data_IF_743638532169
#
_entry.id   IF_743638532169
#
_cell.length_a   1.000
_cell.length_b   1.000
_cell.length_c   1.000
_cell.angle_alpha   90.00
_cell.angle_beta   90.00
_cell.angle_gamma   90.00
#
_symmetry.space_group_name_H-M   'P 1'
#
loop_
_entity.id
_entity.type
_entity.pdbx_description
1 polymer ?
#
# COMPACT_ATOMS: atom_id res chain seq x y z
N UNK A 1 12.78 -9.03 26.42
CA UNK A 1 13.45 -8.85 25.10
C UNK A 1 14.83 -8.17 25.28
N UNK A 2 14.57 -7.38 25.15
CA UNK A 2 16.14 -5.96 25.42
C UNK A 2 17.03 -6.83 25.70
N UNK A 3 16.51 -7.05 27.33
CA UNK A 3 17.90 -7.50 27.86
C UNK A 3 18.13 -8.95 27.65
N UNK A 4 17.24 -9.72 27.11
CA UNK A 4 17.96 -11.24 26.93
C UNK A 4 18.50 -11.07 25.59
N UNK A 5 18.53 -10.42 24.88
CA UNK A 5 19.13 -10.03 22.96
C UNK A 5 20.41 -9.27 23.64
N UNK A 6 20.79 -8.63 24.41
CA UNK A 6 21.85 -7.83 24.84
C UNK A 6 22.44 -8.87 26.00
N UNK A 7 22.25 -10.17 26.52
CA UNK A 7 22.63 -11.57 27.72
C UNK A 7 22.95 -12.03 26.51
N UNK A 8 22.82 -12.53 25.57
CA UNK A 8 23.20 -13.13 24.79
C UNK A 8 23.67 -12.88 23.34
N UNK A 9 24.20 -11.14 23.36
CA UNK A 9 24.80 -10.55 22.15
C UNK A 9 24.35 -11.15 20.96
N UNK A 10 22.84 -10.82 21.21
CA UNK A 10 22.39 -10.72 19.46
C UNK A 10 22.39 -9.40 18.70
N UNK A 11 22.85 -8.20 19.63
CA UNK A 11 22.71 -6.73 19.19
C UNK A 11 23.70 -7.10 18.31
N UNK A 12 23.50 -5.94 17.48
CA UNK A 12 25.12 -5.31 16.59
C UNK A 12 25.77 -4.45 17.47
N UNK A 13 27.07 -4.83 17.35
CA UNK A 13 27.83 -4.14 17.85
C UNK A 13 29.03 -2.66 17.70
N UNK A 14 28.98 -1.64 18.53
CA UNK A 14 30.04 -0.72 18.39
C UNK A 14 31.59 -1.37 18.38
N UNK A 15 32.27 -1.32 17.04
CA UNK A 15 33.58 -1.25 16.89
C UNK A 15 34.66 -0.85 17.43
N UNK A 16 34.56 0.41 18.08
CA UNK A 16 35.29 0.88 19.51
C UNK A 16 35.17 0.56 20.70
N UNK A 17 33.81 0.15 20.93
CA UNK A 17 33.83 -0.13 22.25
C UNK A 17 33.49 -1.92 22.91
N UNK A 18 32.95 -2.80 22.09
CA UNK A 18 32.78 -4.01 21.93
C UNK A 18 31.86 -4.10 22.72
N UNK A 19 30.76 -3.12 22.34
CA UNK A 19 29.53 -3.29 23.58
C UNK A 19 27.97 -2.70 22.25
N UNK A 20 27.02 -3.26 22.82
CA UNK A 20 25.64 -2.78 21.90
C UNK A 20 25.79 -1.85 21.58
N UNK A 21 25.73 -1.48 20.06
CA UNK A 21 25.49 -0.06 19.82
C UNK A 21 23.70 0.41 19.36
N UNK A 22 23.60 1.34 20.28
CA UNK A 22 22.66 2.15 20.72
C UNK A 22 22.06 2.72 19.25
N UNK A 23 21.29 2.84 18.70
CA UNK A 23 20.28 4.15 17.84
C UNK A 23 19.82 4.58 18.19
N UNK A 24 19.35 6.15 18.61
CA UNK A 24 18.55 7.26 18.61
C UNK A 24 17.36 7.37 17.34
N UNK A 25 16.08 6.45 17.93
CA UNK A 25 14.82 6.96 16.87
C UNK A 25 14.34 7.84 17.46
N UNK A 26 15.15 9.21 18.33
CA UNK A 26 13.89 10.48 18.28
C UNK A 26 13.16 9.97 19.67
N UNK A 27 13.95 10.29 20.81
CA UNK A 27 13.72 10.26 22.14
C UNK A 27 13.51 9.07 22.91
N UNK A 28 14.22 8.10 22.19
CA UNK A 28 14.43 6.74 22.63
C UNK A 28 15.73 6.12 22.20
N UNK A 29 16.34 5.10 22.75
CA UNK A 29 17.66 4.22 22.04
C UNK A 29 17.09 2.78 22.05
N UNK A 30 17.75 2.37 20.75
CA UNK A 30 17.08 0.90 20.20
C UNK A 30 18.62 0.37 20.29
N UNK A 31 18.71 -1.09 20.16
CA UNK A 31 19.49 -2.09 19.94
C UNK A 31 18.96 -2.24 18.60
N UNK A 32 20.09 -2.94 17.77
CA UNK A 32 19.24 -3.25 16.53
C UNK A 32 19.84 -4.94 16.19
N UNK A 33 19.00 -5.69 16.61
CA UNK A 33 19.03 -7.23 15.98
C UNK A 33 20.16 -7.82 14.98
N UNK A 34 21.74 -8.29 15.23
CA UNK A 34 22.50 -8.59 14.59
C UNK A 34 21.82 -9.81 13.78
N UNK A 35 21.11 -9.97 12.68
CA UNK A 35 20.72 -10.65 11.43
C UNK A 35 21.53 -11.73 10.87
N UNK A 36 22.80 -11.17 11.10
CA UNK A 36 24.50 -11.72 10.37
C UNK A 36 25.27 -12.78 11.59
N UNK A 37 24.12 -12.40 12.94
CA UNK A 37 24.40 -13.84 13.58
C UNK A 37 23.50 -15.01 13.24
N UNK A 38 23.75 -16.20 13.19
CA UNK A 38 22.51 -16.82 12.85
C UNK A 38 21.79 -17.38 14.11
N UNK A 39 22.15 -16.93 15.37
CA UNK A 39 21.43 -17.47 16.58
C UNK A 39 20.56 -16.48 17.10
N UNK A 40 20.62 -14.78 16.44
CA UNK A 40 20.52 -13.95 16.69
C UNK A 40 19.11 -13.97 15.60
N UNK A 41 19.41 -14.32 14.25
CA UNK A 41 18.25 -14.63 13.49
C UNK A 41 17.33 -15.69 13.69
N UNK A 42 17.77 -16.94 14.07
CA UNK A 42 16.62 -17.72 15.15
C UNK A 42 15.84 -17.20 16.18
N UNK A 43 16.84 -16.97 17.19
CA UNK A 43 15.63 -16.45 18.13
C UNK A 43 15.12 -15.68 17.91
N UNK A 44 14.71 -14.05 16.59
CA UNK A 44 14.27 -13.70 16.35
C UNK A 44 13.13 -13.99 15.27
N UNK A 45 13.62 -14.91 14.75
CA UNK A 45 12.14 -15.88 13.85
C UNK A 45 11.64 -16.39 14.69
N UNK A 46 11.85 -16.99 16.24
CA UNK A 46 11.04 -17.45 17.06
C UNK A 46 10.07 -16.43 17.42
N UNK A 47 10.10 -15.49 17.73
CA UNK A 47 10.09 -14.21 18.21
C UNK A 47 8.19 -14.63 16.96
N UNK A 48 8.34 -14.32 16.15
CA UNK A 48 7.90 -13.88 14.74
C UNK A 48 6.46 -15.41 15.04
N UNK A 49 7.52 -16.35 14.94
CA UNK A 49 6.39 -17.66 15.25
C UNK A 49 5.74 -17.78 16.19
N UNK A 50 6.09 -17.06 17.16
CA UNK A 50 5.42 -17.00 18.43
C UNK A 50 3.97 -15.87 18.60
N UNK A 51 4.23 -15.00 17.73
CA UNK A 51 3.36 -14.37 17.11
C UNK A 51 2.16 -14.90 16.20
N UNK A 52 2.45 -15.92 15.28
CA UNK A 52 2.07 -16.46 14.68
C UNK A 52 1.03 -17.27 15.49
N UNK A 53 1.73 -18.03 16.42
CA UNK A 53 1.25 -19.00 17.61
C UNK A 53 0.10 -18.65 18.09
N UNK A 54 0.28 -17.16 18.74
CA UNK A 54 -0.55 -16.25 19.55
C UNK A 54 -1.98 -15.99 18.92
N UNK A 55 -1.83 -16.52 17.43
CA UNK A 55 -3.25 -16.30 16.53
C UNK A 55 -2.85 -14.64 15.48
N UNK A 56 -2.06 -13.88 15.35
CA UNK A 56 -1.83 -12.74 14.45
C UNK A 56 -2.30 -13.36 13.14
N UNK A 57 -2.75 -12.88 12.45
CA UNK A 57 -2.91 -13.11 11.02
C UNK A 57 -2.53 -12.46 9.76
N UNK A 58 -1.30 -11.32 10.66
CA UNK A 58 -0.69 -10.19 9.79
C UNK A 58 0.22 -9.23 10.09
N UNK A 59 0.72 -8.14 10.15
CA UNK A 59 1.69 -7.14 10.60
C UNK A 59 2.42 -6.73 9.62
N UNK A 60 2.79 -5.36 10.17
CA UNK A 60 3.36 -4.60 9.35
C UNK A 60 4.96 -5.03 9.59
N UNK A 61 5.84 -5.33 8.86
CA UNK A 61 7.24 -5.76 9.43
C UNK A 61 7.72 -4.35 8.70
N UNK A 62 8.05 -3.49 9.94
CA UNK A 62 8.37 -1.98 9.92
C UNK A 62 10.20 -2.22 9.84
N UNK A 63 10.22 -1.20 9.57
CA UNK A 63 11.96 -0.72 9.28
C UNK A 63 12.63 -1.82 8.23
N UNK A 64 14.31 -1.90 8.59
CA UNK A 64 14.81 -2.47 7.58
C UNK A 64 16.47 -2.05 8.01
N UNK A 65 17.20 -1.67 6.90
CA UNK A 65 18.36 -1.20 6.67
C UNK A 65 18.56 -0.04 6.87
N UNK A 66 17.16 0.69 6.48
CA UNK A 66 17.52 2.46 6.45
C UNK A 66 17.72 3.41 7.97
N UNK A 67 17.60 2.31 8.77
CA UNK A 67 18.26 3.40 9.70
C UNK A 67 19.89 2.70 10.40
N UNK A 68 20.25 1.85 9.68
CA UNK A 68 21.48 1.49 10.75
C UNK A 68 22.62 2.39 10.03
N UNK A 69 23.46 2.68 11.15
CA UNK A 69 24.31 3.45 10.86
C UNK A 69 25.68 2.55 10.26
N UNK A 70 26.56 3.58 9.82
CA UNK A 70 27.76 2.66 8.64
C UNK A 70 28.82 3.44 10.02
N UNK A 71 29.12 3.99 10.46
CA UNK A 71 30.10 4.48 11.05
C UNK A 71 29.94 3.41 12.94
N UNK A 72 31.12 3.36 12.71
CA UNK A 72 31.41 2.81 14.22
C UNK A 72 30.77 0.97 14.69
N UNK A 73 30.60 0.72 13.23
CA UNK A 73 29.48 -0.90 13.33
C UNK A 73 30.58 -1.58 13.00
N UNK A 74 30.36 -2.71 13.75
CA UNK A 74 30.12 -4.28 13.77
C UNK A 74 29.90 -5.11 13.91
N UNK A 75 29.09 -5.90 12.50
CA UNK A 75 28.39 -7.01 12.32
C UNK A 75 29.29 -8.50 12.28
N UNK A 76 28.49 -9.42 13.06
CA UNK A 76 29.05 -11.07 13.70
C UNK A 76 29.63 -11.34 12.77
N UNK A 77 29.04 -11.48 11.38
CA UNK A 77 30.07 -12.14 10.52
C UNK A 77 30.77 -11.73 9.64
N UNK A 78 31.31 -9.92 10.40
CA UNK A 78 32.69 -9.45 9.78
C UNK A 78 31.89 -8.58 8.33
N UNK A 79 30.51 -8.81 7.81
CA UNK A 79 30.46 -8.11 6.44
C UNK A 79 30.25 -6.21 6.93
N UNK A 80 30.69 -5.75 5.69
CA UNK A 80 31.33 -4.41 6.02
C UNK A 80 30.10 -3.08 6.24
N UNK A 81 30.14 -2.36 7.08
CA UNK A 81 28.34 -2.07 7.60
C UNK A 81 27.88 -0.79 6.42
N UNK A 82 28.24 0.07 5.53
CA UNK A 82 28.53 0.19 3.84
C UNK A 82 27.76 -0.71 3.33
N UNK A 83 28.05 -1.92 3.07
CA UNK A 83 27.31 -3.61 2.66
C UNK A 83 26.36 -3.66 3.18
N UNK A 84 26.63 -3.77 4.50
CA UNK A 84 24.77 -4.21 5.39
C UNK A 84 23.98 -3.53 5.67
N UNK A 85 24.29 -1.78 5.18
CA UNK A 85 23.00 -1.13 5.23
C UNK A 85 21.62 -1.16 4.62
N UNK A 86 22.47 -1.65 3.20
CA UNK A 86 21.53 -2.11 2.00
C UNK A 86 20.92 -3.59 2.32
N UNK A 87 22.07 -4.25 2.84
CA UNK A 87 21.66 -6.06 2.48
C UNK A 87 20.40 -5.96 3.78
N UNK A 88 20.46 -5.27 4.84
CA UNK A 88 19.96 -6.02 6.24
C UNK A 88 18.60 -5.90 5.81
N UNK A 89 18.05 -4.91 4.71
CA UNK A 89 16.08 -5.27 4.60
C UNK A 89 15.70 -6.18 3.98
N UNK A 90 16.50 -7.03 3.03
CA UNK A 90 16.51 -8.17 2.61
C UNK A 90 17.03 -9.45 3.87
N UNK A 91 17.71 -9.55 4.59
CA UNK A 91 17.68 -9.95 5.52
C UNK A 91 16.32 -9.98 6.78
N UNK A 92 15.56 -8.60 6.87
CA UNK A 92 14.74 -8.61 7.21
C UNK A 92 13.27 -9.44 7.00
N UNK A 93 13.25 -9.37 5.74
CA UNK A 93 12.24 -9.46 4.54
C UNK A 93 12.59 -11.26 4.78
N UNK A 94 13.38 -11.75 4.33
CA UNK A 94 13.98 -12.87 4.50
C UNK A 94 13.23 -13.58 5.91
N UNK A 95 13.71 -13.08 7.28
CA UNK A 95 13.45 -13.76 8.18
C UNK A 95 11.63 -13.57 8.55
N UNK A 96 10.97 -13.03 7.90
CA UNK A 96 9.81 -13.01 8.13
C UNK A 96 9.03 -13.82 7.15
N UNK A 97 9.39 -13.90 6.26
CA UNK A 97 9.13 -14.68 5.17
C UNK A 97 9.50 -16.61 6.21
N UNK A 98 10.44 -16.60 6.17
CA UNK A 98 11.27 -18.14 6.58
C UNK A 98 10.02 -18.71 8.10
N UNK A 99 9.66 -17.31 8.78
CA UNK A 99 8.61 -17.47 10.06
C UNK A 99 7.78 -18.08 9.30
N UNK A 100 6.52 -17.44 8.30
CA UNK A 100 5.45 -17.53 8.12
C UNK A 100 5.58 -19.22 6.94
N UNK A 101 6.81 -19.30 6.17
CA UNK A 101 6.60 -20.75 5.62
C UNK A 101 6.80 -21.51 6.43
N UNK A 102 7.81 -21.75 7.56
CA UNK A 102 8.09 -22.96 8.81
C UNK A 102 6.42 -22.90 9.40
N UNK A 103 5.88 -22.14 9.74
CA UNK A 103 4.53 -22.36 10.20
C UNK A 103 3.42 -22.84 9.37
N UNK A 104 4.06 -22.98 8.00
CA UNK A 104 2.48 -23.56 6.89
C UNK A 104 1.72 -22.35 6.42
N UNK A 105 2.09 -21.12 7.04
CA UNK A 105 0.99 -20.18 6.92
C UNK A 105 0.70 -19.07 5.76
N UNK A 106 1.82 -19.79 4.49
CA UNK A 106 2.33 -18.70 3.34
C UNK A 106 0.70 -18.29 2.87
N UNK A 107 -0.72 -18.71 2.84
CA UNK A 107 -1.69 -18.63 2.42
C UNK A 107 -2.63 -17.63 3.04
N UNK A 108 -2.14 -17.13 4.62
CA UNK A 108 -3.24 -17.31 5.47
C UNK A 108 -2.52 -16.31 6.06
N UNK A 109 -1.46 -15.53 5.93
CA UNK A 109 -1.00 -14.19 6.60
C UNK A 109 -0.40 -13.20 5.80
N UNK A 110 -0.95 -12.10 5.91
CA UNK A 110 -0.53 -10.73 5.30
C UNK A 110 0.86 -9.85 6.11
N UNK A 111 1.76 -10.12 5.42
CA UNK A 111 2.82 -9.31 5.78
C UNK A 111 3.96 -7.97 4.65
N UNK A 112 3.35 -7.13 5.16
CA UNK A 112 3.93 -5.98 4.65
C UNK A 112 5.36 -5.13 5.06
N UNK A 113 5.85 -4.34 3.99
CA UNK A 113 7.06 -3.93 4.53
C UNK A 113 7.25 -2.50 3.30
N UNK A 114 8.25 -1.35 4.06
CA UNK A 114 8.23 -0.66 2.94
C UNK A 114 9.86 -0.11 2.90
N UNK A 115 10.01 -1.07 3.62
CA UNK A 115 11.96 -1.16 3.16
C UNK A 115 12.21 -2.26 2.11
N UNK A 116 13.28 -1.97 1.45
CA UNK A 116 13.52 -3.26 0.03
C UNK A 116 14.82 -2.92 -0.43
N UNK A 117 15.64 -3.94 -0.87
CA UNK A 117 16.77 -3.73 -1.70
C UNK A 117 16.77 -5.08 -3.13
N UNK A 118 17.66 -5.31 -3.48
CA UNK A 118 18.01 -5.65 -4.70
C UNK A 118 17.52 -7.08 -5.21
N UNK A 119 17.30 -8.21 -3.82
CA UNK A 119 16.43 -9.53 -3.53
C UNK A 119 15.49 -9.32 -2.70
N UNK A 120 15.11 -8.31 -2.15
CA UNK A 120 13.55 -8.04 -1.34
C UNK A 120 12.18 -8.78 -2.42
N UNK A 121 12.40 -8.45 -4.19
CA UNK A 121 11.35 -9.75 -4.54
C UNK A 121 10.83 -11.01 -4.50
N UNK A 122 12.14 -11.59 -3.85
CA UNK A 122 12.27 -13.16 -3.76
C UNK A 122 11.93 -13.39 -1.79
N UNK A 123 11.59 -12.17 -1.17
CA UNK A 123 11.45 -12.29 0.30
C UNK A 123 10.36 -11.70 0.62
N UNK A 124 9.86 -10.19 0.18
CA UNK A 124 8.81 -9.26 0.45
C UNK A 124 8.18 -9.90 0.11
N UNK A 125 6.89 -10.20 1.10
CA UNK A 125 5.41 -10.65 0.77
C UNK A 125 4.48 -9.64 -0.03
N UNK A 126 4.71 -8.88 0.82
CA UNK A 126 4.02 -7.73 0.37
C UNK A 126 4.43 -6.13 0.69
N UNK A 127 4.61 -5.17 -0.13
CA UNK A 127 4.93 -4.12 0.04
C UNK A 127 3.58 -2.58 0.49
N UNK A 128 4.24 -1.73 1.66
CA UNK A 128 3.63 -0.11 1.41
C UNK A 128 4.19 0.77 1.07
N UNK A 129 3.82 1.84 0.21
CA UNK A 129 4.86 3.09 0.26
C UNK A 129 5.30 3.75 1.30
N UNK A 130 5.38 3.39 2.46
CA UNK A 130 5.80 3.81 3.14
C UNK A 130 5.07 5.09 3.86
N UNK A 131 5.60 6.37 4.57
CA UNK A 131 5.36 7.27 5.66
C UNK A 131 5.54 8.52 4.51
N UNK A 132 3.86 8.65 3.84
CA UNK A 132 3.46 9.76 3.28
C UNK A 132 3.15 10.57 4.01
N UNK A 133 3.24 12.12 3.56
CA UNK A 133 2.47 13.29 4.18
C UNK A 133 1.10 13.58 3.94
N UNK A 134 0.06 13.71 5.11
CA UNK A 134 -1.06 13.94 4.94
C UNK A 134 -1.58 14.89 4.14
N UNK A 135 -1.02 14.91 3.19
CA UNK A 135 -1.85 16.14 1.75
C UNK A 135 -1.88 15.63 0.47
N UNK A 136 -2.00 16.46 -0.52
CA UNK A 136 -1.97 16.20 -1.56
C UNK A 136 -0.67 16.79 -2.60
N UNK A 137 0.39 17.00 -1.47
CA UNK A 137 2.21 17.25 -2.81
C UNK A 137 1.84 16.27 -3.28
N UNK A 138 2.74 16.69 -4.63
CA UNK A 138 3.57 15.94 -5.68
C UNK A 138 4.37 14.69 -5.35
N UNK A 139 5.14 15.28 -4.42
CA UNK A 139 6.78 15.01 -3.72
C UNK A 139 6.76 13.92 -3.19
N UNK A 140 5.26 13.82 -2.42
CA UNK A 140 5.28 12.99 -1.10
C UNK A 140 3.65 13.22 -0.17
N UNK A 141 3.31 13.67 -0.89
CA UNK A 141 1.21 13.13 -0.62
C UNK A 141 1.32 12.18 -1.48
N UNK A 142 -0.26 12.08 -1.58
CA UNK A 142 -1.59 10.80 -2.68
C UNK A 142 -0.67 10.40 -3.83
N UNK A 143 0.10 11.61 -4.75
CA UNK A 143 0.65 11.89 -5.68
C UNK A 143 1.72 10.54 -5.67
N UNK A 144 2.49 10.55 -4.85
CA UNK A 144 3.93 10.05 -5.08
C UNK A 144 3.79 8.45 -4.99
N UNK A 145 2.75 8.32 -3.97
CA UNK A 145 1.90 6.79 -4.16
C UNK A 145 1.86 6.18 -5.91
N UNK A 146 1.79 6.59 -6.54
CA UNK A 146 1.73 5.88 -7.77
C UNK A 146 2.87 5.91 -8.55
N UNK A 147 3.67 6.63 -8.61
CA UNK A 147 5.34 6.72 -9.09
C UNK A 147 5.65 5.31 -8.60
N UNK A 148 5.84 5.05 -6.80
CA UNK A 148 6.23 4.37 -6.07
C UNK A 148 5.76 2.76 -6.68
N UNK A 149 4.69 2.88 -6.49
CA UNK A 149 3.87 1.74 -7.17
C UNK A 149 4.25 0.76 -8.38
N UNK A 150 4.41 1.88 -9.03
CA UNK A 150 5.25 1.78 -10.87
C UNK A 150 6.46 1.41 -10.89
N UNK A 151 7.50 1.60 -10.04
CA UNK A 151 8.62 2.15 -9.91
C UNK A 151 8.74 0.35 -9.02
N UNK A 152 8.31 0.33 -8.19
CA UNK A 152 8.59 -0.97 -7.37
C UNK A 152 7.75 -2.30 -8.63
N UNK A 153 6.58 -1.86 -8.83
CA UNK A 153 6.32 -3.16 -10.14
C UNK A 153 7.33 -3.31 -11.18
N UNK A 154 8.00 -2.54 -11.74
CA UNK A 154 9.15 -2.63 -12.62
C UNK A 154 10.20 -3.75 -12.30
N UNK A 155 10.44 -3.54 -10.67
CA UNK A 155 11.57 -3.83 -9.89
C UNK A 155 11.47 -5.46 -9.39
N UNK A 156 9.83 -5.85 -9.69
CA UNK A 156 9.61 -7.44 -9.01
C UNK A 156 8.81 -7.23 -8.16
N UNK A 157 8.29 -6.27 -7.80
CA UNK A 157 7.62 -6.16 -6.55
C UNK A 157 6.20 -5.62 -6.81
N UNK A 158 5.19 -6.64 -7.25
CA UNK A 158 4.01 -6.37 -7.56
C UNK A 158 2.51 -6.45 -6.92
N UNK A 159 2.82 -6.17 -5.45
CA UNK A 159 1.62 -6.01 -4.64
C UNK A 159 2.01 -4.83 -4.06
N UNK A 160 1.50 -4.04 -3.94
CA UNK A 160 1.56 -2.66 -3.27
C UNK A 160 0.45 -2.12 -2.90
N UNK A 161 0.74 -1.33 -1.33
CA UNK A 161 -0.98 -0.38 -0.87
C UNK A 161 -0.13 0.96 -0.86
N UNK A 162 -0.82 1.85 0.05
CA UNK A 162 -0.34 2.85 1.09
C UNK A 162 -1.68 3.06 1.63
N UNK A 163 -0.85 4.32 3.32
CA UNK A 163 -1.89 4.00 4.16
C UNK A 163 -3.00 5.17 3.73
N UNK A 164 -3.73 5.16 3.71
CA UNK A 164 -5.27 5.43 3.23
C UNK A 164 -5.62 6.96 4.22
N UNK A 165 -5.13 7.71 3.51
CA UNK A 165 -5.08 9.29 4.15
C UNK A 165 -3.56 9.45 4.62
N UNK A 166 -2.42 9.28 4.32
CA UNK A 166 -1.21 9.41 4.44
C UNK A 166 -0.74 8.94 6.11
N UNK A 167 0.44 9.24 6.45
CA UNK A 167 0.88 9.12 7.59
C UNK A 167 1.21 10.13 8.82
N UNK A 168 2.01 10.76 8.00
CA UNK A 168 2.94 12.20 8.38
C UNK A 168 1.99 13.42 8.79
N UNK A 169 1.98 13.93 9.64
CA UNK A 169 1.54 15.38 10.19
C UNK A 169 2.58 15.50 11.24
N UNK A 170 3.16 16.40 10.74
CA UNK A 170 4.00 17.40 11.33
C UNK A 170 3.49 18.93 11.24
N UNK A 171 4.10 19.51 11.73
CA UNK A 171 3.54 21.33 12.00
C UNK A 171 2.69 21.54 11.56
N UNK A 172 2.03 21.88 10.72
CA UNK A 172 0.44 22.39 10.58
C UNK A 172 -0.18 21.55 9.36
N UNK A 173 0.44 20.57 9.03
CA UNK A 173 -0.58 19.38 7.96
C UNK A 173 -1.14 18.79 8.97
N UNK A 174 -2.45 19.06 8.73
CA UNK A 174 -3.35 17.82 8.95
C UNK A 174 -4.69 17.01 8.06
N UNK A 175 -4.71 15.81 8.06
CA UNK A 175 -4.91 15.33 7.11
C UNK A 175 -7.07 15.59 7.29
N UNK A 176 -7.07 15.87 5.83
CA UNK A 176 -8.75 16.25 5.57
C UNK A 176 -9.49 15.14 5.00
N UNK A 177 -10.87 15.52 5.21
CA UNK A 177 -11.92 14.42 4.74
C UNK A 177 -11.65 13.88 3.56
N UNK A 178 -11.87 14.89 2.55
CA UNK A 178 -11.53 14.86 1.34
C UNK A 178 -10.21 14.01 1.09
N UNK A 179 -9.08 14.65 1.89
CA UNK A 179 -8.25 13.45 1.12
C UNK A 179 -7.77 11.92 1.74
N UNK A 180 -8.89 11.71 2.68
CA UNK A 180 -9.14 10.46 3.40
C UNK A 180 -9.74 9.55 2.15
N UNK A 181 -10.74 10.31 1.46
CA UNK A 181 -11.89 10.05 0.48
C UNK A 181 -11.29 9.93 -0.89
N UNK A 182 -10.36 10.18 -1.52
CA UNK A 182 -9.59 10.29 -2.61
C UNK A 182 -8.80 9.58 -2.46
N UNK A 183 -7.94 9.07 -1.15
CA UNK A 183 -6.95 8.41 -0.93
C UNK A 183 -7.34 6.89 -1.13
N UNK A 184 -8.62 6.85 -0.13
CA UNK A 184 -9.62 5.17 -0.34
C UNK A 184 -9.99 5.19 -2.16
N UNK A 185 -10.74 5.99 -2.43
CA UNK A 185 -10.60 5.84 -3.85
C UNK A 185 -9.61 5.16 -4.96
N UNK A 186 -8.82 5.82 -4.74
CA UNK A 186 -7.62 5.05 -5.49
C UNK A 186 -7.15 3.89 -4.74
N UNK A 187 -7.42 3.18 -3.73
CA UNK A 187 -7.45 2.36 -2.86
C UNK A 187 -8.19 1.26 -3.26
N UNK A 188 -9.05 1.29 -3.89
CA UNK A 188 -10.15 0.29 -4.95
C UNK A 188 -9.59 -0.26 -5.77
N UNK A 189 -8.70 0.34 -6.42
CA UNK A 189 -8.18 0.46 -6.94
C UNK A 189 -6.50 -0.52 -7.26
N UNK A 190 -6.41 -0.56 -5.78
CA UNK A 190 -5.05 -1.36 -5.86
C UNK A 190 -5.22 -3.24 -4.73
N UNK A 191 -4.21 -3.40 -4.37
CA UNK A 191 -4.71 -4.92 -3.98
C UNK A 191 -5.83 -4.95 -2.64
N UNK A 192 -4.84 -4.18 -1.97
CA UNK A 192 -5.06 -3.94 -0.83
C UNK A 192 -5.60 -2.74 -0.40
N UNK A 193 -6.94 -2.08 0.18
CA UNK A 193 -6.97 -1.07 1.37
C UNK A 193 -6.50 -1.28 3.02
N UNK A 194 -5.85 -0.46 3.42
CA UNK A 194 -5.42 -0.14 4.69
C UNK A 194 -5.75 1.20 5.27
N UNK A 195 -6.17 1.80 6.55
CA UNK A 195 -6.12 2.86 6.55
C UNK A 195 -4.79 2.74 8.11
N UNK A 196 -4.56 4.16 8.24
CA UNK A 196 -3.52 4.34 9.68
C UNK A 196 -4.19 5.74 10.23
N UNK A 197 -3.89 5.49 11.73
CA UNK A 197 -4.31 6.64 11.64
C UNK A 197 -3.51 7.27 11.97
N UNK A 198 -1.81 7.64 11.89
CA UNK A 198 -1.31 8.47 11.86
C UNK A 198 -0.81 8.59 13.05
N UNK A 199 0.75 9.23 12.51
CA UNK A 199 1.34 9.84 14.18
C UNK A 199 0.72 10.85 14.94
N UNK A 200 -0.29 11.40 14.98
CA UNK A 200 -1.13 12.58 15.53
C UNK A 200 -2.44 11.95 15.69
N UNK A 201 -2.93 10.93 15.87
CA UNK A 201 -4.35 10.93 15.40
C UNK A 201 -5.31 11.49 15.83
N UNK A 202 -5.42 12.55 17.29
CA UNK A 202 -6.28 12.92 17.48
C UNK A 202 -6.89 14.33 16.77
N UNK A 203 -5.35 15.07 15.85
CA UNK A 203 -5.55 16.00 15.44
C UNK A 203 -6.13 15.73 13.66
N UNK A 204 -6.09 14.55 13.17
CA UNK A 204 -6.11 14.36 11.57
C UNK A 204 -7.94 13.43 11.84
N UNK A 205 -8.33 13.65 10.58
CA UNK A 205 -9.29 13.04 10.38
C UNK A 205 -8.57 11.40 9.87
N UNK A 206 -10.02 10.87 10.61
CA UNK A 206 -10.34 9.32 10.48
C UNK A 206 -11.61 9.09 9.78
N UNK A 207 -11.60 7.81 9.31
CA UNK A 207 -12.31 7.06 8.77
C UNK A 207 -13.85 7.07 9.56
N UNK A 208 -13.96 7.33 10.76
CA UNK A 208 -14.62 7.07 11.90
C UNK A 208 -15.10 8.42 12.65
N UNK A 209 -14.24 10.16 12.25
CA UNK A 209 -14.56 10.86 12.56
C UNK A 209 -15.89 11.56 12.36
N UNK A 210 -16.62 11.67 11.21
CA UNK A 210 -18.38 11.54 11.15
C UNK A 210 -18.69 10.30 10.37
N UNK A 211 -20.16 10.27 10.79
CA UNK A 211 -21.12 9.11 10.27
C UNK A 211 -20.92 9.45 8.51
N UNK A 212 -21.17 10.55 8.08
CA UNK A 212 -20.91 10.98 6.53
C UNK A 212 -19.63 10.03 6.30
N UNK A 213 -18.36 10.28 6.32
CA UNK A 213 -17.37 9.91 6.42
C UNK A 213 -17.25 8.33 6.18
N UNK A 214 -18.02 7.67 7.32
CA UNK A 214 -17.53 6.11 7.19
C UNK A 214 -18.52 5.97 6.64
N UNK A 215 -19.99 6.50 6.31
CA UNK A 215 -20.80 6.04 4.83
C UNK A 215 -20.30 5.68 3.65
N UNK A 216 -19.27 6.90 3.33
CA UNK A 216 -18.56 7.10 1.88
C UNK A 216 -17.67 6.26 2.03
N UNK A 217 -17.09 5.94 3.13
CA UNK A 217 -15.68 4.87 3.40
C UNK A 217 -17.03 3.42 2.86
N UNK A 218 -17.26 3.19 3.53
CA UNK A 218 -18.48 2.01 3.55
C UNK A 218 -18.99 1.34 2.01
N UNK A 219 -19.01 2.93 1.70
CA UNK A 219 -19.52 2.18 0.14
C UNK A 219 -18.47 2.27 -0.88
N UNK A 220 -17.10 3.01 -0.43
CA UNK A 220 -15.73 2.23 -1.33
C UNK A 220 -15.15 1.18 -0.97
N UNK A 221 -15.40 0.46 0.52
CA UNK A 221 -15.54 -0.85 0.43
C UNK A 221 -15.95 -1.77 0.15
N UNK A 222 -17.70 -1.58 -0.01
CA UNK A 222 -18.34 -2.47 -0.88
C UNK A 222 -17.98 -2.79 -2.70
N UNK A 223 -17.70 -1.24 -3.24
CA UNK A 223 -17.25 -1.54 -4.35
C UNK A 223 -15.60 -2.08 -4.52
N UNK A 224 -14.26 -2.20 -3.45
CA UNK A 224 -13.40 -2.97 -3.58
C UNK A 224 -14.03 -4.68 -3.51
N UNK A 225 -14.81 -4.64 -2.47
CA UNK A 225 -15.45 -6.20 -2.12
C UNK A 225 -15.93 -6.77 -3.39
N UNK A 226 -17.13 -6.31 -4.40
CA UNK A 226 -17.52 -6.74 -5.52
C UNK A 226 -16.74 -6.80 -6.64
N UNK A 227 -15.66 -6.11 -6.70
CA UNK A 227 -14.14 -6.27 -7.10
C UNK A 227 -13.54 -7.46 -6.79
N UNK A 228 -13.41 -7.91 -6.02
CA UNK A 228 -12.47 -9.27 -5.03
C UNK A 228 -12.38 -9.98 -6.40
N UNK A 229 -13.19 -10.73 -7.25
CA UNK A 229 -13.04 -11.55 -7.97
C UNK A 229 -11.97 -10.80 -9.14
N UNK A 230 -11.62 -9.43 -9.80
CA UNK A 230 -10.60 -9.39 -10.72
C UNK A 230 -9.43 -8.87 -9.52
N UNK A 231 -9.74 -8.58 -8.37
CA UNK A 231 -8.47 -8.83 -7.37
C UNK A 231 -7.16 -9.89 -7.24
N UNK A 232 -8.61 -10.70 -7.41
CA UNK A 232 -7.49 -12.11 -7.14
C UNK A 232 -7.22 -12.36 -8.40
N UNK A 233 -7.96 -12.02 -9.29
CA UNK A 233 -7.11 -12.67 -10.86
C UNK A 233 -5.54 -11.82 -10.96
N UNK A 234 -5.90 -10.59 -10.78
CA UNK A 234 -4.80 -9.69 -10.65
C UNK A 234 -3.52 -9.87 -9.73
N UNK A 235 -3.84 -10.33 -8.53
CA UNK A 235 -3.14 -11.01 -7.97
C UNK A 235 -2.32 -12.33 -8.13
N UNK A 236 -3.15 -13.24 -8.77
CA UNK A 236 -2.81 -14.21 -9.14
C UNK A 236 -1.70 -14.50 -10.29
N UNK A 237 -2.11 -13.40 -11.24
CA UNK A 237 -1.07 -13.33 -12.85
C UNK A 237 0.49 -12.76 -11.94
N UNK A 238 0.16 -11.66 -10.81
CA UNK A 238 1.18 -11.15 -9.88
C UNK A 238 2.27 -12.19 -9.77
N UNK A 239 1.37 -13.43 -8.89
CA UNK A 239 2.16 -14.63 -8.64
C UNK A 239 2.79 -15.40 -9.57
N UNK A 240 2.25 -15.77 -10.34
CA UNK A 240 2.01 -16.38 -11.53
C UNK A 240 3.03 -16.33 -12.46
N UNK A 241 3.51 -14.68 -12.89
CA UNK A 241 3.57 -14.39 -13.95
C UNK A 241 4.80 -13.44 -13.96
N UNK A 242 4.47 -12.92 -12.70
CA UNK A 242 5.31 -11.88 -12.33
C UNK A 242 5.00 -10.34 -12.67
N UNK A 243 3.63 -10.16 -13.56
CA UNK A 243 3.32 -9.31 -14.03
C UNK A 243 2.79 -8.01 -12.89
N UNK A 244 3.14 -6.81 -12.57
CA UNK A 244 2.72 -6.43 -11.50
C UNK A 244 1.19 -5.78 -11.49
N UNK A 245 0.40 -5.89 -10.17
CA UNK A 245 -0.66 -5.59 -10.16
C UNK A 245 -1.28 -3.98 -10.90
N UNK A 246 -0.56 -2.85 -9.94
CA UNK A 246 -0.07 -1.51 -10.78
C UNK A 246 0.81 -1.45 -12.04
N UNK A 247 0.49 -1.03 -13.19
CA UNK A 247 1.02 -1.47 -13.87
C UNK A 247 1.70 0.19 -14.81
N UNK A 248 2.44 0.22 -15.68
CA UNK A 248 2.83 1.72 -16.18
C UNK A 248 1.71 1.13 -17.70
N UNK A 249 1.41 2.06 -18.38
CA UNK A 249 0.53 2.29 -19.46
C UNK A 249 1.50 1.56 -20.71
N UNK A 250 2.56 1.75 -20.61
CA UNK A 250 3.56 1.10 -21.54
C UNK A 250 3.67 -0.60 -21.51
N UNK A 251 3.24 -0.52 -20.61
CA UNK A 251 3.60 -2.16 -20.52
C UNK A 251 2.28 -3.00 -21.35
N UNK A 252 1.16 -1.95 -21.71
CA UNK A 252 0.01 -2.97 -22.90
C UNK A 252 0.03 -1.79 -24.14
N UNK A 253 0.66 -0.93 -23.99
CA UNK A 253 0.59 -0.03 -25.24
C UNK A 253 2.12 0.56 -25.91
N UNK A 254 2.89 -0.22 -26.10
CA UNK A 254 4.35 -0.22 -26.06
C UNK A 254 4.31 0.84 -27.07
N UNK A 255 3.82 0.70 -28.38
CA UNK A 255 3.73 1.87 -29.67
C UNK A 255 3.34 3.05 -29.25
N UNK A 256 3.34 3.61 -27.71
CA UNK A 256 2.46 4.94 -27.73
C UNK A 256 3.61 5.79 -26.98
N UNK A 257 4.29 6.56 -27.73
CA UNK A 257 5.50 6.94 -26.38
C UNK A 257 4.93 7.86 -25.80
N UNK A 258 3.95 8.87 -25.81
CA UNK A 258 2.87 9.47 -24.55
C UNK A 258 3.21 8.31 -23.63
N UNK A 259 3.18 7.10 -23.21
CA UNK A 259 2.49 6.32 -22.53
C UNK A 259 4.36 5.90 -21.09
N UNK A 260 4.71 6.08 -21.53
CA UNK A 260 6.22 6.29 -21.10
C UNK A 260 6.63 7.46 -20.32
N UNK A 261 5.84 8.49 -20.29
CA UNK A 261 6.36 9.89 -19.37
C UNK A 261 4.91 9.81 -18.20
N UNK A 262 4.09 8.59 -18.68
CA UNK A 262 2.78 8.77 -17.68
C UNK A 262 3.05 8.34 -16.42
N UNK A 263 3.64 8.84 -15.24
CA UNK A 263 3.71 8.30 -14.09
C UNK A 263 2.50 8.53 -12.58
N UNK A 264 1.38 9.49 -12.84
CA UNK A 264 0.46 9.58 -12.58
C UNK A 264 -1.20 8.53 -12.46
N UNK A 265 -0.67 7.70 -13.66
CA UNK A 265 -2.35 7.11 -14.00
C UNK A 265 -1.48 5.61 -14.23
N UNK A 266 -2.40 4.64 -14.03
CA UNK A 266 -2.13 3.22 -14.34
C UNK A 266 -3.10 2.16 -14.62
N UNK A 267 -2.63 0.99 -15.40
CA UNK A 267 -3.80 0.29 -15.44
C UNK A 267 -3.35 -0.58 -14.12
N UNK A 268 -5.06 -0.85 -13.76
CA UNK A 268 -5.05 -2.03 -12.72
C UNK A 268 -5.19 -3.45 -13.46
N UNK A 269 -4.36 -4.60 -13.61
CA UNK A 269 -4.51 -5.53 -14.30
C UNK A 269 -4.70 -5.08 -15.64
N UNK A 270 -4.91 -5.91 -16.54
CA UNK A 270 -4.95 -5.75 -17.89
C UNK A 270 -5.94 -4.62 -18.61
N UNK A 271 -7.26 -4.42 -17.64
CA UNK A 271 -8.16 -3.90 -18.17
C UNK A 271 -9.24 -2.55 -17.41
N UNK A 272 -8.19 -2.33 -16.67
CA UNK A 272 -9.34 -1.30 -15.38
C UNK A 272 -7.64 -0.24 -16.31
N UNK A 273 -8.08 0.74 -16.45
CA UNK A 273 -7.37 2.35 -16.29
C UNK A 273 -7.67 3.23 -15.19
N UNK A 274 -7.06 3.92 -14.37
CA UNK A 274 -7.01 4.45 -13.03
C UNK A 274 -6.00 5.77 -13.48
N UNK A 275 -7.09 6.63 -13.21
CA UNK A 275 -6.34 8.41 -13.05
C UNK A 275 -6.79 8.78 -11.43
N UNK A 276 -6.18 8.95 -10.61
CA UNK A 276 -6.63 9.45 -9.01
C UNK A 276 -6.84 10.24 -9.57
N UNK A 277 -7.47 11.45 -8.76
CA UNK A 277 -7.28 12.72 -8.53
C UNK A 277 -6.23 13.54 -7.37
N UNK A 278 -5.76 13.80 -7.59
CA UNK A 278 -4.22 14.54 -7.30
C UNK A 278 -4.74 15.77 -6.46
N UNK A 279 -5.61 16.76 -6.65
CA UNK A 279 -5.48 17.73 -6.17
C UNK A 279 -6.98 18.29 -5.32
N UNK A 280 -7.06 18.86 -4.23
CA UNK A 280 -8.01 19.13 -3.48
C UNK A 280 -8.98 20.18 -3.99
N UNK A 281 -10.05 20.01 -3.96
CA UNK A 281 -11.56 21.05 -4.59
C UNK A 281 -11.54 20.55 -6.40
N UNK A 282 -11.75 19.41 -6.53
CA UNK A 282 -11.50 18.59 -8.23
C UNK A 282 -12.95 18.49 -8.23
N UNK A 283 -13.35 18.39 -9.35
CA UNK A 283 -14.96 17.83 -9.48
C UNK A 283 -14.51 17.72 -10.92
N UNK A 284 -13.92 17.97 -11.50
CA UNK A 284 -13.44 17.11 -13.19
C UNK A 284 -11.72 16.66 -12.84
N UNK A 285 -11.39 15.48 -13.71
CA UNK A 285 -9.95 15.11 -14.22
C UNK A 285 -9.76 14.78 -15.54
N UNK A 286 -8.93 15.27 -15.97
CA UNK A 286 -8.10 15.21 -17.37
C UNK A 286 -7.42 13.51 -17.73
N UNK A 287 -7.61 12.52 -18.32
CA UNK A 287 -6.87 11.44 -18.52
C UNK A 287 -7.02 11.41 -19.49
N UNK A 288 -5.45 10.61 -19.85
CA UNK A 288 -4.97 10.06 -20.92
C UNK A 288 -5.25 8.96 -21.49
N UNK A 289 -6.08 8.00 -22.28
CA UNK A 289 -6.82 7.05 -22.60
C UNK A 289 -5.58 6.52 -23.99
N UNK A 290 -4.98 6.10 -23.97
CA UNK A 290 -4.18 5.30 -25.13
C UNK A 290 -5.22 4.25 -26.31
N UNK A 291 -4.81 3.95 -27.27
CA UNK A 291 -5.81 3.85 -28.69
C UNK A 291 -6.67 2.55 -27.77
N UNK A 292 -7.66 2.43 -27.87
CA UNK A 292 -8.58 1.12 -27.66
C UNK A 292 -10.19 2.00 -27.33
N UNK A 293 -11.05 0.81 -27.28
CA UNK A 293 -12.57 1.35 -26.59
C UNK A 293 -12.43 1.52 -25.30
N UNK A 294 -12.62 2.57 -24.44
CA UNK A 294 -12.76 2.28 -23.03
C UNK A 294 -14.07 2.61 -22.64
N UNK A 295 -14.64 2.24 -21.33
CA UNK A 295 -15.27 2.47 -20.79
C UNK A 295 -15.93 3.42 -19.92
N UNK A 296 -16.09 4.50 -19.82
CA UNK A 296 -15.81 5.18 -18.45
C UNK A 296 -17.31 4.19 -17.19
N UNK A 297 -16.44 3.72 -15.84
CA UNK A 297 -16.84 3.22 -15.14
C UNK A 297 -17.95 3.02 -14.47
N UNK A 298 -18.25 4.70 -14.24
CA UNK A 298 -19.48 4.84 -13.66
C UNK A 298 -21.01 5.39 -13.94
N UNK A 299 -20.98 5.74 -15.57
CA UNK A 299 -21.78 5.76 -16.19
C UNK A 299 -21.95 5.47 -17.63
N UNK A 300 -20.99 4.73 -17.79
CA UNK A 300 -20.94 3.52 -19.12
C UNK A 300 -20.38 4.39 -20.23
N UNK A 301 -20.09 5.47 -19.87
CA UNK A 301 -19.90 6.17 -21.21
C UNK A 301 -18.26 5.37 -21.97
N UNK A 302 -18.96 5.35 -23.40
CA UNK A 302 -18.05 4.59 -24.07
C UNK A 302 -17.10 5.93 -25.22
N UNK A 303 -15.88 5.24 -24.90
CA UNK A 303 -14.93 6.49 -25.67
C UNK A 303 -13.76 5.39 -26.38
N UNK A 304 -13.77 6.14 -27.79
CA UNK A 304 -13.69 5.38 -28.77
C UNK A 304 -12.05 6.07 -28.82
N UNK A 305 -10.85 6.05 -28.77
CA UNK A 305 -9.44 6.02 -29.33
C UNK A 305 -8.80 5.94 -29.96
N UNK A 306 -8.59 5.82 -31.79
CA UNK A 306 -8.63 5.36 -33.03
C UNK A 306 -6.85 5.26 -32.52
N UNK A 307 -6.57 4.43 -33.35
CA UNK A 307 -4.75 4.60 -33.48
C UNK A 307 -4.59 5.89 -34.34
N UNK A 308 -3.82 6.51 -33.78
CA UNK A 308 -3.40 8.16 -34.50
C UNK A 308 -2.34 7.34 -35.44
N UNK A 309 -1.95 8.59 -36.26
CA UNK A 309 -0.67 7.95 -37.36
C UNK A 309 0.85 7.67 -36.37
N UNK A 310 0.96 8.98 -35.36
CA UNK A 310 2.34 8.60 -34.32
C UNK A 310 1.71 7.38 -33.19
N UNK A 311 0.67 6.94 -33.11
CA UNK A 311 0.24 5.23 -32.44
C UNK A 311 -0.10 6.07 -30.86
N UNK A 312 -0.44 7.29 -30.74
CA UNK A 312 -0.78 8.44 -29.66
C UNK A 312 -2.04 8.39 -29.63
N UNK A 313 -2.79 7.79 -27.90
CA UNK A 313 -4.15 7.92 -27.36
C UNK A 313 -4.71 9.17 -27.36
N UNK A 314 -5.80 9.86 -26.65
CA UNK A 314 -6.12 11.43 -26.81
C UNK A 314 -6.08 11.46 -24.85
N UNK A 315 -6.36 12.78 -24.59
CA UNK A 315 -6.74 13.01 -23.13
C UNK A 315 -8.25 13.32 -22.89
N UNK A 316 -9.06 12.95 -22.60
CA UNK A 316 -10.51 13.52 -22.19
C UNK A 316 -11.03 14.07 -20.50
N UNK A 317 -11.44 14.74 -20.66
CA UNK A 317 -11.83 15.16 -19.40
C UNK A 317 -13.45 14.45 -18.88
N UNK A 318 -13.24 13.79 -17.70
CA UNK A 318 -14.73 13.27 -17.11
C UNK A 318 -14.80 13.65 -16.03
N UNK A 319 -16.34 13.94 -15.31
CA UNK A 319 -16.76 14.11 -13.95
C UNK A 319 -15.89 13.07 -12.72
N UNK A 320 -15.12 14.39 -12.09
CA UNK A 320 -14.29 13.49 -11.06
C UNK A 320 -15.07 13.81 -9.95
N UNK A 321 -16.44 13.71 -9.53
CA UNK A 321 -16.93 13.82 -7.76
C UNK A 321 -16.86 13.05 -6.80
N UNK A 322 -16.57 13.67 -5.83
CA UNK A 322 -16.03 12.47 -4.70
C UNK A 322 -17.28 11.37 -4.32
N UNK A 323 -16.43 10.09 -4.85
CA UNK A 323 -17.16 8.97 -4.71
C UNK A 323 -17.34 8.23 -6.31
N UNK A 324 -16.90 8.96 -7.77
CA UNK A 324 -16.43 8.72 -8.63
C UNK A 324 -15.47 8.94 -9.32
N UNK A 325 -13.76 8.39 -8.72
CA UNK A 325 -12.37 8.59 -9.09
C UNK A 325 -12.39 7.78 -10.70
N UNK A 326 -11.63 9.01 -11.50
CA UNK A 326 -11.87 8.75 -13.10
C UNK A 326 -11.17 7.63 -13.15
N UNK A 327 -12.34 6.58 -13.41
CA UNK A 327 -11.67 5.00 -13.91
C UNK A 327 -12.34 4.28 -15.26
N UNK A 328 -11.52 3.80 -16.28
CA UNK A 328 -12.11 3.23 -17.01
C UNK A 328 -11.58 1.56 -17.09
N UNK A 329 -12.31 1.03 -17.94
CA UNK A 329 -12.40 -0.30 -18.26
C UNK A 329 -12.26 -0.65 -19.99
N UNK A 330 -11.85 -1.40 -20.66
CA UNK A 330 -11.52 -1.92 -21.80
C UNK A 330 -12.93 -2.68 -22.24
N UNK A 331 -13.79 -2.04 -23.39
CA UNK A 331 -15.04 -2.34 -23.45
C UNK A 331 -15.38 -4.28 -24.31
N UNK A 332 -13.83 -4.30 -24.49
CA UNK A 332 -13.38 -6.17 -25.00
C UNK A 332 -13.44 -6.92 -23.68
N UNK A 333 -13.22 -6.37 -22.33
CA UNK A 333 -12.70 -7.13 -21.40
C UNK A 333 -13.69 -8.28 -20.92
N UNK A 334 -12.71 -9.82 -20.50
CA UNK A 334 -13.91 -10.74 -20.30
C UNK A 334 -15.08 -10.52 -19.02
N UNK A 335 -14.27 -9.21 -18.07
CA UNK A 335 -14.94 -9.01 -16.79
C UNK A 335 -16.20 -7.70 -17.01
N UNK A 336 -16.18 -7.45 -18.37
CA UNK A 336 -17.34 -6.48 -18.66
C UNK A 336 -18.16 -6.54 -18.30
N UNK A 337 -19.01 -7.56 -17.78
CA UNK A 337 -20.30 -7.95 -17.16
C UNK A 337 -20.33 -7.49 -15.73
N UNK A 338 -18.98 -7.82 -14.58
CA UNK A 338 -19.00 -7.36 -13.51
C UNK A 338 -18.48 -5.52 -13.49
N UNK A 339 -17.43 -5.07 -14.12
CA UNK A 339 -17.90 -3.63 -14.42
C UNK A 339 -18.62 -2.84 -14.33
N UNK A 340 -19.82 -3.20 -15.35
CA UNK A 340 -21.09 -2.84 -15.79
C UNK A 340 -21.82 -2.82 -15.02
N UNK A 341 -21.46 -3.91 -13.40
CA UNK A 341 -22.64 -3.62 -12.12
C UNK A 341 -22.47 -1.59 -11.12
N UNK A 342 -20.89 -1.63 -11.69
CA UNK A 342 -20.66 -0.23 -10.99
C UNK A 342 -21.33 1.07 -12.14
N UNK A 343 -21.83 1.18 -12.54
CA UNK A 343 -22.41 2.03 -12.89
C UNK A 343 -23.71 2.55 -12.75
N UNK A 344 -24.33 1.60 -11.93
CA UNK A 344 -25.47 2.18 -10.69
C UNK A 344 -25.24 2.81 -9.28
N UNK A 345 -23.41 2.69 -9.94
CA UNK A 345 -23.11 3.61 -8.05
C UNK A 345 -22.51 4.95 -8.79
N UNK A 346 -23.03 5.54 -9.89
CA UNK A 346 -22.70 6.88 -9.72
C UNK A 346 -23.29 7.65 -9.09
N UNK A 347 -22.22 8.79 -8.31
CA UNK A 347 -22.36 9.62 -7.55
C UNK A 347 -23.28 10.95 -8.27
N UNK A 348 -24.31 11.30 -8.55
CA UNK A 348 -24.71 12.50 -8.98
C UNK A 348 -23.73 13.82 -8.58
N UNK A 349 -23.64 14.96 -9.77
CA UNK A 349 -23.21 15.95 -9.31
C UNK A 349 -24.01 17.26 -8.45
N UNK A 350 -23.30 17.32 -7.27
CA UNK A 350 -24.22 18.17 -5.80
C UNK A 350 -24.70 17.69 -5.18
N UNK A 351 -24.71 16.05 -5.14
CA UNK A 351 -25.11 15.10 -3.72
C UNK A 351 -24.05 14.49 -3.68
N UNK A 352 -23.80 14.36 -2.34
CA UNK A 352 -22.78 13.76 -1.57
C UNK A 352 -23.37 11.92 -1.67
N UNK A 353 -22.24 11.29 -1.56
CA UNK A 353 -22.60 9.91 -1.91
C UNK A 353 -23.97 9.56 -0.76
N UNK A 354 -24.97 9.06 -0.99
CA UNK A 354 -26.23 8.23 -0.35
C UNK A 354 -25.91 7.36 0.35
N UNK A 355 -25.13 6.99 1.56
CA UNK A 355 -24.87 5.87 2.15
C UNK A 355 -25.77 4.64 2.14
N UNK A 356 -24.83 3.80 1.99
CA UNK A 356 -25.82 2.92 1.93
C UNK A 356 -25.76 2.57 3.34
N UNK A 357 -26.89 2.37 3.61
CA UNK A 357 -27.77 2.91 5.17
C UNK A 357 -26.99 1.54 6.53
N UNK A 358 -25.86 1.54 7.28
CA UNK A 358 -25.19 0.84 8.00
C UNK A 358 -26.29 -0.37 8.53
N UNK A 359 -27.67 -0.27 8.44
CA UNK A 359 -28.66 -1.50 8.62
C UNK A 359 -28.21 -2.85 7.56
N UNK A 360 -27.76 -2.00 6.49
CA UNK A 360 -27.46 -3.10 5.20
C UNK A 360 -26.47 -3.92 5.29
N UNK A 361 -25.46 -3.28 5.25
CA UNK A 361 -24.21 -3.80 5.69
C UNK A 361 -23.72 -5.18 6.71
N UNK A 362 -24.67 -5.10 7.97
CA UNK A 362 -24.74 -5.51 9.14
C UNK A 362 -25.25 -7.34 8.59
N UNK A 363 -26.02 -6.96 7.47
CA UNK A 363 -26.95 -8.48 6.76
C UNK A 363 -25.94 -9.27 6.24
N UNK A 364 -24.94 -9.02 5.56
CA UNK A 364 -24.03 -10.19 5.05
C UNK A 364 -23.05 -10.67 5.87
N UNK A 365 -23.41 -11.86 6.20
CA UNK A 365 -22.01 -12.75 7.08
C UNK A 365 -20.77 -12.99 6.53
N UNK A 366 -20.51 -12.46 5.33
CA UNK A 366 -19.19 -12.94 4.27
C UNK A 366 -18.61 -11.94 4.31
N UNK A 367 -18.80 -10.64 4.81
CA UNK A 367 -18.41 -9.13 5.52
C UNK A 367 -17.03 -9.28 6.21
N UNK A 368 -15.90 -9.94 6.31
CA UNK A 368 -14.64 -10.20 6.88
C UNK A 368 -13.90 -8.88 6.33
N UNK A 369 -14.76 -7.66 7.09
CA UNK A 369 -14.54 -6.44 7.65
C UNK A 369 -14.12 -6.41 8.75
N UNK A 370 -12.61 -6.17 8.87
CA UNK A 370 -11.94 -5.96 9.83
C UNK A 370 -11.65 -4.46 10.41
N UNK A 371 -12.76 -4.19 10.95
CA UNK A 371 -12.93 -3.02 11.34
C UNK A 371 -12.80 -3.09 12.87
N UNK A 372 -11.72 -2.91 13.19
CA UNK A 372 -11.04 -2.55 14.25
C UNK A 372 -11.69 -1.20 15.45
N UNK A 373 -13.00 -1.50 15.66
CA UNK A 373 -13.80 -0.60 16.26
C UNK A 373 -13.87 -0.63 17.56
N UNK A 374 -12.70 0.54 18.16
CA UNK A 374 -13.06 0.54 19.56
C UNK A 374 -13.12 -0.47 20.28
N UNK A 375 -11.84 -1.33 20.89
CA UNK A 375 -11.43 -1.24 22.15
C UNK A 375 -10.35 -2.17 22.73
N UNK A 376 -9.31 -2.62 21.67
CA UNK A 376 -8.08 -3.24 22.35
C UNK A 376 -6.44 -2.91 22.23
N UNK A 377 -6.46 -1.70 22.07
CA UNK A 377 -4.96 -0.48 21.77
C UNK A 377 -5.09 0.59 22.98
N UNK A 378 -5.22 0.56 24.28
CA UNK A 378 -5.14 1.65 25.32
C UNK A 378 -4.60 0.95 26.32
N UNK A 379 -3.60 0.04 26.30
CA UNK A 379 -3.43 -0.67 28.04
C UNK A 379 -1.80 -1.02 28.15
N UNK A 380 -0.81 -1.36 26.71
CA UNK A 380 0.35 -1.80 27.28
C UNK A 380 1.84 -1.33 26.87
N UNK A 381 1.45 0.31 26.88
CA UNK A 381 2.69 1.12 26.38
C UNK A 381 2.24 2.23 27.74
N UNK A 382 2.33 2.06 28.55
CA UNK A 382 2.54 3.49 29.85
C UNK A 382 2.53 2.72 30.87
N UNK A 383 3.86 1.89 31.79
CA UNK A 383 3.93 2.00 33.15
C UNK A 383 5.08 1.18 33.13
N UNK A 384 6.23 1.45 32.94
CA UNK A 384 7.09 1.31 33.59
C UNK A 384 8.11 2.08 33.88
#
# INVERSE_FOLDING_TARGET
MFQEADNNGYFIKSKSTGKTQLVDFGEMFCGTIDLTNPNAFEWYKQVVKDMLSFGFAGWMADFGGEYLPVDDTMYFDGTHAVEMHNLYSEMWARLNKEAVEEEGKMNDTFVFMRSGFGRSPGHTMTSWAGDQNVDFSYADGLASVIPAALSLGMSGMGIHHSDIGGYVSLICMVRTEELVLRWAEMNVFTPIMRTHEGNRPYRNWQIYTMDTTTESFARLTSLYHRLSPYHSFVAEETASKGIPAQRPLFLHYSDDPTTYDIQYQYMYGPDILVAPVLFEDKHDWSVYLPPDQWVYLWNGTEVVVPRSRDGTGMSVTVNAEMGNPPVFYRKGSPWSKLFQTFAKDEVKPGRTPEGLSLKLLLKEPNIFLFLLLRKMFWYVFFNV
#
